data_IF_189247783870
#
_entry.id   IF_189247783870
#
_cell.length_a   1.000
_cell.length_b   1.000
_cell.length_c   1.000
_cell.angle_alpha   90.00
_cell.angle_beta   90.00
_cell.angle_gamma   90.00
#
_symmetry.space_group_name_H-M   'P 1'
#
loop_
_entity.id
_entity.type
_entity.pdbx_description
1 polymer ?
#
# COMPACT_ATOMS: atom_id res chain seq x y z
N UNK A 1 7.09 38.45 -27.60
CA UNK A 1 6.66 37.36 -26.91
C UNK A 1 7.20 35.49 -27.47
N UNK A 2 7.64 35.28 -27.92
CA UNK A 2 8.28 33.93 -27.96
C UNK A 2 9.43 34.28 -26.82
N UNK A 3 10.19 35.45 -26.48
CA UNK A 3 11.05 34.83 -25.56
C UNK A 3 10.70 34.53 -23.62
N UNK A 4 9.36 35.01 -23.88
CA UNK A 4 9.03 34.98 -22.68
C UNK A 4 7.98 33.45 -21.99
N UNK A 5 7.75 33.33 -23.43
CA UNK A 5 7.13 31.48 -23.54
C UNK A 5 8.18 30.93 -23.14
N UNK A 6 9.61 30.72 -23.61
CA UNK A 6 10.47 29.74 -23.68
C UNK A 6 11.18 29.88 -22.13
N UNK A 7 11.51 31.26 -21.60
CA UNK A 7 11.40 31.31 -20.05
C UNK A 7 10.31 30.78 -18.87
N UNK A 8 9.48 30.87 -19.73
CA UNK A 8 8.21 30.07 -18.69
C UNK A 8 8.24 28.23 -18.62
N UNK A 9 8.60 28.23 -19.70
CA UNK A 9 9.05 26.13 -19.96
C UNK A 9 10.44 26.09 -19.17
N UNK A 10 11.31 26.41 -19.14
CA UNK A 10 12.43 26.53 -18.34
C UNK A 10 12.34 26.71 -16.89
N UNK A 11 11.43 27.26 -16.36
CA UNK A 11 11.02 27.61 -15.08
C UNK A 11 10.38 26.20 -14.96
N UNK A 12 9.27 26.13 -15.06
CA UNK A 12 8.38 25.24 -15.83
C UNK A 12 9.22 23.69 -15.23
N UNK A 13 9.99 23.42 -16.49
CA UNK A 13 10.99 21.85 -16.18
C UNK A 13 11.78 21.81 -14.74
N UNK A 14 12.35 23.48 -14.54
CA UNK A 14 13.36 23.40 -13.39
C UNK A 14 12.60 23.40 -12.11
N UNK A 15 11.45 23.50 -11.94
CA UNK A 15 10.36 23.07 -10.94
C UNK A 15 10.21 21.50 -11.00
N UNK A 16 9.99 21.10 -11.83
CA UNK A 16 9.61 19.34 -11.86
C UNK A 16 10.63 18.85 -11.42
N UNK A 17 12.00 19.09 -12.12
CA UNK A 17 13.51 18.25 -11.88
C UNK A 17 13.73 18.77 -10.50
N UNK A 18 13.72 19.24 -9.88
CA UNK A 18 13.58 19.62 -8.40
C UNK A 18 13.09 18.91 -7.61
N UNK A 19 11.63 18.83 -7.98
CA UNK A 19 10.61 18.57 -7.19
C UNK A 19 10.77 16.92 -7.44
N UNK A 20 11.53 16.46 -8.54
CA UNK A 20 11.13 15.09 -8.37
C UNK A 20 12.64 14.22 -8.03
N UNK A 21 14.17 15.52 -8.04
CA UNK A 21 15.05 15.29 -6.68
C UNK A 21 15.08 14.65 -5.68
N UNK A 22 13.68 16.02 -5.18
CA UNK A 22 13.57 15.76 -3.76
C UNK A 22 12.78 14.94 -2.95
N UNK A 23 12.07 14.31 -4.25
CA UNK A 23 11.07 12.86 -3.91
C UNK A 23 11.93 12.00 -4.07
N UNK A 24 12.68 11.55 -4.69
CA UNK A 24 13.85 10.45 -4.72
C UNK A 24 14.91 10.44 -3.73
N UNK A 25 15.16 11.37 -3.33
CA UNK A 25 16.05 11.50 -2.16
C UNK A 25 15.54 11.20 -0.91
N UNK A 26 14.25 11.66 -0.92
CA UNK A 26 13.06 11.10 0.78
C UNK A 26 12.68 9.43 0.08
N UNK A 27 12.53 9.17 -1.42
CA UNK A 27 12.07 7.56 -1.21
C UNK A 27 13.13 6.43 -0.91
N UNK A 28 14.69 7.25 -1.54
CA UNK A 28 15.73 6.54 -1.20
C UNK A 28 16.08 6.20 0.15
N UNK A 29 15.94 7.58 1.02
CA UNK A 29 16.12 7.59 2.70
C UNK A 29 14.96 6.62 3.19
N UNK A 30 13.48 6.18 2.71
CA UNK A 30 12.52 6.21 3.34
C UNK A 30 12.20 4.33 3.28
N UNK A 31 12.74 3.73 2.06
CA UNK A 31 13.02 2.70 1.35
C UNK A 31 11.72 1.94 1.45
N UNK A 32 11.00 2.59 0.34
CA UNK A 32 9.06 1.95 0.65
C UNK A 32 9.38 0.91 0.04
N UNK A 33 8.47 -0.48 0.68
CA UNK A 33 8.38 -2.27 0.51
C UNK A 33 8.06 -2.04 -0.54
N UNK A 34 7.62 -1.43 -1.54
CA UNK A 34 7.06 -1.77 -2.56
C UNK A 34 6.70 -0.52 -3.72
N UNK A 35 6.78 -0.23 -4.94
CA UNK A 35 6.73 0.48 -5.57
C UNK A 35 5.70 1.14 -6.35
N UNK A 36 5.64 2.62 -6.00
CA UNK A 36 4.57 2.69 -6.78
C UNK A 36 3.75 2.84 -7.92
N UNK A 37 2.33 2.29 -8.09
CA UNK A 37 2.30 2.49 -9.16
C UNK A 37 0.90 3.41 -9.36
N UNK A 38 0.88 3.51 -10.96
CA UNK A 38 0.05 4.41 -11.25
C UNK A 38 -0.67 3.75 -12.54
N UNK A 39 -2.16 4.07 -12.27
CA UNK A 39 -2.90 3.26 -13.92
C UNK A 39 -3.14 4.77 -14.88
N UNK A 40 -3.16 4.69 -15.38
CA UNK A 40 -3.80 5.45 -17.15
C UNK A 40 -5.00 4.86 -17.44
N UNK A 41 -6.12 5.27 -17.14
CA UNK A 41 -7.55 4.62 -18.01
C UNK A 41 -8.19 6.07 -18.79
N UNK A 42 -9.34 5.34 -19.20
CA UNK A 42 -10.20 6.27 -19.81
C UNK A 42 -10.29 6.02 -21.42
N UNK A 43 -11.22 7.20 -21.71
CA UNK A 43 -11.41 6.98 -23.62
C UNK A 43 -9.99 6.77 -24.34
N UNK A 44 -10.45 6.17 -25.34
CA UNK A 44 -9.81 5.84 -26.43
C UNK A 44 -9.33 7.36 -27.06
N UNK A 45 -7.92 7.31 -27.30
CA UNK A 45 -7.53 8.81 -27.71
C UNK A 45 -7.28 10.34 -27.14
N UNK A 46 -7.97 9.54 -25.85
CA UNK A 46 -7.55 10.84 -24.69
C UNK A 46 -6.08 11.44 -24.80
N UNK A 47 -5.02 11.10 -25.31
CA UNK A 47 -3.69 11.22 -25.10
C UNK A 47 -3.69 10.47 -23.73
N UNK A 48 -3.75 9.59 -23.86
CA UNK A 48 -3.06 8.91 -22.54
C UNK A 48 -1.66 7.76 -22.66
N UNK A 49 -1.14 7.23 -24.14
CA UNK A 49 0.00 6.72 -24.37
C UNK A 49 1.12 8.13 -24.40
N UNK A 50 0.81 9.13 -25.05
CA UNK A 50 1.41 10.42 -25.13
C UNK A 50 2.09 10.87 -23.89
N UNK A 51 0.89 10.84 -23.14
CA UNK A 51 1.37 10.97 -21.44
C UNK A 51 2.23 10.62 -20.93
N UNK A 52 2.22 8.97 -20.88
CA UNK A 52 2.87 7.71 -20.47
C UNK A 52 4.18 7.83 -20.83
N UNK A 53 4.13 8.07 -22.18
CA UNK A 53 5.84 8.06 -22.67
C UNK A 53 6.50 9.38 -22.41
N UNK A 54 5.59 10.64 -22.42
CA UNK A 54 7.04 11.62 -21.67
C UNK A 54 6.68 11.89 -20.04
N UNK A 55 6.08 11.26 -19.29
CA UNK A 55 5.91 10.59 -17.69
C UNK A 55 7.75 9.55 -17.68
N UNK A 56 7.48 9.03 -18.58
CA UNK A 56 8.45 7.51 -18.08
C UNK A 56 9.37 8.38 -18.51
N UNK A 57 9.78 8.81 -19.86
CA UNK A 57 11.04 9.80 -20.19
C UNK A 57 11.48 10.51 -19.45
N UNK A 58 10.79 11.20 -19.06
CA UNK A 58 11.01 12.47 -17.38
C UNK A 58 11.61 11.61 -16.45
N UNK A 59 10.66 10.46 -15.69
CA UNK A 59 11.42 9.77 -14.88
C UNK A 59 12.49 9.22 -15.27
N UNK A 60 12.66 8.56 -15.99
CA UNK A 60 13.97 8.42 -15.91
C UNK A 60 15.26 9.20 -16.19
N UNK A 61 14.86 9.93 -17.07
CA UNK A 61 16.13 11.09 -17.34
C UNK A 61 16.31 11.63 -15.52
N UNK A 62 15.73 12.03 -14.75
CA UNK A 62 15.75 11.92 -13.29
C UNK A 62 15.63 10.81 -12.38
N UNK A 63 16.62 9.79 -12.67
CA UNK A 63 16.82 9.02 -12.16
C UNK A 63 15.94 7.68 -11.54
N UNK A 64 14.80 7.79 -11.67
CA UNK A 64 13.82 6.66 -11.46
C UNK A 64 14.11 5.99 -12.23
N UNK A 65 13.49 4.32 -11.46
CA UNK A 65 13.26 3.20 -11.48
C UNK A 65 12.29 2.83 -12.27
N UNK A 66 11.98 3.30 -13.49
CA UNK A 66 10.48 3.15 -14.21
C UNK A 66 10.34 1.76 -14.65
N UNK A 67 9.01 1.13 -14.67
CA UNK A 67 8.79 0.12 -15.88
C UNK A 67 7.43 0.38 -16.38
N UNK A 68 7.31 0.56 -17.50
CA UNK A 68 5.59 1.01 -18.51
C UNK A 68 5.47 -0.50 -18.50
N UNK A 69 3.76 -1.17 -17.50
CA UNK A 69 3.68 -2.40 -18.25
C UNK A 69 2.62 -2.70 -19.47
N UNK A 70 2.51 -3.51 -20.36
CA UNK A 70 2.35 -3.35 -22.08
C UNK A 70 1.00 -3.80 -21.61
N UNK A 71 0.24 -2.56 -22.61
CA UNK A 71 -0.95 -2.80 -22.91
C UNK A 71 -1.77 -4.18 -23.18
N UNK A 72 -2.64 -4.55 -22.68
CA UNK A 72 -2.91 -6.09 -22.88
C UNK A 72 -4.30 -5.78 -23.85
N UNK A 73 -5.10 -5.20 -24.01
CA UNK A 73 -6.52 -4.80 -25.05
C UNK A 73 -5.68 -4.98 -26.33
N UNK A 74 -3.98 -4.89 -26.68
CA UNK A 74 -3.90 -5.20 -28.68
C UNK A 74 -3.06 -6.51 -28.79
N UNK A 75 -3.09 -6.80 -27.84
CA UNK A 75 -3.14 -8.82 -27.69
C UNK A 75 -3.81 -9.80 -27.30
N UNK A 76 -5.09 -9.08 -26.85
CA UNK A 76 -6.36 -9.92 -26.70
C UNK A 76 -6.61 -10.83 -27.65
N UNK A 77 -7.15 -12.16 -27.56
CA UNK A 77 -7.90 -13.09 -28.63
C UNK A 77 -9.11 -12.94 -28.89
N UNK A 78 -9.63 -11.92 -28.06
CA UNK A 78 -10.77 -12.24 -28.20
C UNK A 78 -11.33 -10.83 -28.92
N UNK A 79 -12.30 -11.15 -30.33
CA UNK A 79 -12.33 -10.19 -31.32
C UNK A 79 -13.74 -9.22 -30.97
N UNK A 80 -14.15 -9.61 -30.21
CA UNK A 80 -15.46 -8.95 -30.18
C UNK A 80 -15.35 -8.33 -28.95
N UNK A 81 -14.88 -6.71 -29.02
CA UNK A 81 -14.34 -5.51 -27.93
C UNK A 81 -15.33 -5.42 -26.96
N UNK A 82 -16.97 -5.73 -27.14
CA UNK A 82 -18.22 -5.39 -26.49
C UNK A 82 -17.91 -6.61 -25.43
N UNK A 83 -17.65 -7.79 -25.69
CA UNK A 83 -17.52 -9.30 -25.18
C UNK A 83 -17.05 -8.80 -23.67
N UNK A 84 -17.99 -8.86 -22.41
CA UNK A 84 -17.39 -8.98 -21.07
C UNK A 84 -15.92 -9.45 -20.88
N UNK A 85 -15.74 -10.71 -21.71
CA UNK A 85 -14.83 -11.82 -21.25
C UNK A 85 -13.75 -10.94 -21.99
N UNK A 86 -13.41 -9.81 -22.89
CA UNK A 86 -12.70 -8.92 -23.86
C UNK A 86 -11.96 -8.28 -22.43
N UNK A 87 -12.80 -7.81 -21.63
CA UNK A 87 -12.70 -7.15 -20.14
C UNK A 87 -12.13 -7.37 -19.03
N UNK A 88 -12.14 -8.54 -18.61
CA UNK A 88 -11.86 -9.61 -17.77
C UNK A 88 -10.74 -10.32 -18.37
N UNK A 89 -10.50 -10.61 -19.21
CA UNK A 89 -9.44 -10.74 -19.64
C UNK A 89 -7.92 -9.74 -19.61
N UNK A 90 -8.29 -8.45 -20.57
CA UNK A 90 -7.79 -7.49 -20.26
C UNK A 90 -6.97 -6.85 -19.01
N UNK A 91 -8.39 -6.78 -18.25
CA UNK A 91 -7.85 -6.76 -16.50
C UNK A 91 -7.47 -7.21 -15.96
N UNK A 92 -7.40 -9.26 -16.32
CA UNK A 92 -6.65 -9.85 -15.73
C UNK A 92 -5.32 -10.31 -16.11
N UNK A 93 -5.18 -9.64 -17.17
CA UNK A 93 -3.71 -9.80 -18.23
C UNK A 93 -3.12 -8.93 -17.49
N UNK A 94 -3.61 -7.55 -17.00
CA UNK A 94 -2.74 -6.15 -16.27
C UNK A 94 -2.63 -6.94 -15.10
N UNK A 95 -3.33 -7.53 -14.27
CA UNK A 95 -3.18 -7.90 -13.00
C UNK A 95 -2.09 -9.01 -12.72
N UNK A 96 -2.10 -9.99 -14.12
CA UNK A 96 -0.60 -11.10 -13.91
C UNK A 96 0.74 -10.17 -14.17
N UNK A 97 0.92 -9.20 -14.86
CA UNK A 97 1.84 -8.50 -15.15
C UNK A 97 2.15 -7.62 -14.14
N UNK A 98 1.39 -6.99 -13.47
CA UNK A 98 1.86 -6.41 -11.96
C UNK A 98 2.27 -7.25 -10.88
N UNK A 99 1.11 -8.28 -10.78
CA UNK A 99 2.13 -9.40 -9.93
C UNK A 99 3.04 -10.22 -10.21
N UNK A 100 3.54 -10.48 -11.31
CA UNK A 100 4.70 -11.18 -11.50
C UNK A 100 6.11 -9.77 -11.16
N UNK A 101 5.79 -8.68 -11.78
CA UNK A 101 6.50 -7.29 -11.47
C UNK A 101 7.14 -7.07 -9.94
N UNK A 102 5.58 -7.09 -8.92
CA UNK A 102 5.31 -7.32 -8.05
C UNK A 102 6.51 -7.99 -6.56
N UNK A 103 6.42 -9.70 -7.54
CA UNK A 103 6.73 -10.79 -6.52
C UNK A 103 8.36 -10.57 -6.90
N UNK A 104 8.55 -9.85 -8.07
CA UNK A 104 10.36 -10.61 -8.46
C UNK A 104 11.15 -9.30 -8.28
N UNK A 105 10.39 -7.86 -8.26
CA UNK A 105 11.09 -6.87 -8.89
C UNK A 105 10.66 -5.62 -7.37
N UNK A 106 9.93 -5.83 -6.74
CA UNK A 106 9.39 -4.41 -5.98
C UNK A 106 10.42 -3.64 -5.50
N UNK A 107 11.45 -4.23 -5.09
CA UNK A 107 12.54 -3.33 -4.54
C UNK A 107 13.37 -2.98 -5.43
N UNK A 108 13.53 -3.12 -6.50
CA UNK A 108 14.51 -2.67 -8.32
C UNK A 108 13.66 -1.78 -8.27
N UNK A 109 12.09 -1.55 -8.33
CA UNK A 109 11.58 -0.70 -9.10
C UNK A 109 11.21 0.85 -8.19
N UNK A 110 11.12 1.93 -8.84
CA UNK A 110 10.45 3.08 -7.83
C UNK A 110 8.70 2.82 -8.03
N UNK A 111 8.76 2.96 -9.41
CA UNK A 111 7.26 3.52 -10.63
C UNK A 111 7.04 2.86 -11.30
N UNK A 112 5.36 1.60 -10.97
CA UNK A 112 4.96 0.91 -12.27
C UNK A 112 3.87 2.21 -12.88
N UNK A 113 3.79 1.92 -14.22
CA UNK A 113 2.96 2.56 -14.91
C UNK A 113 2.35 1.27 -15.73
N UNK A 114 0.73 1.74 -15.10
CA UNK A 114 -0.48 0.51 -16.30
C UNK A 114 -0.97 1.49 -17.26
N UNK A 115 -0.68 1.04 -18.46
CA UNK A 115 -1.78 1.66 -19.69
C UNK A 115 -2.74 0.78 -19.66
N UNK A 116 -4.01 1.36 -18.59
CA UNK A 116 -5.21 0.45 -18.17
C UNK A 116 -4.78 -0.63 -17.51
N UNK A 117 -6.11 -0.60 -16.25
CA UNK A 117 -6.09 -1.84 -15.72
C UNK A 117 -7.00 -2.00 -14.71
N UNK A 118 -7.30 -2.17 -13.70
CA UNK A 118 -8.74 -2.62 -13.12
C UNK A 118 -9.19 -1.36 -13.14
N UNK A 119 -9.34 0.05 -12.75
CA UNK A 119 -10.58 1.37 -12.94
C UNK A 119 -10.66 1.08 -14.37
N UNK A 120 -9.96 1.19 -15.35
CA UNK A 120 -10.13 0.80 -17.01
C UNK A 120 -11.08 -0.28 -16.84
N UNK A 121 -10.84 -0.92 -16.65
CA UNK A 121 -12.08 -2.52 -16.72
C UNK A 121 -13.41 -2.30 -15.61
N UNK A 122 -13.30 -1.15 -14.59
CA UNK A 122 -14.64 -1.14 -14.17
C UNK A 122 -15.50 -0.35 -14.50
N UNK A 123 -14.96 0.95 -15.35
CA UNK A 123 -15.61 1.61 -16.10
C UNK A 123 -16.20 1.41 -17.51
N UNK A 124 -15.72 -0.15 -18.24
CA UNK A 124 -15.61 -0.87 -19.03
C UNK A 124 -17.47 -1.35 -18.47
N UNK A 125 -17.14 -2.46 -17.33
CA UNK A 125 -18.36 -3.41 -16.51
C UNK A 125 -19.36 -2.30 -16.30
N UNK A 126 -19.41 -0.77 -16.27
CA UNK A 126 -20.67 0.01 -16.28
C UNK A 126 -21.09 0.25 -17.44
N UNK A 127 -20.35 0.36 -18.73
CA UNK A 127 -20.70 0.76 -19.44
C UNK A 127 -21.85 -0.70 -20.13
N UNK A 128 -20.95 -1.99 -20.04
CA UNK A 128 -21.77 -3.31 -20.60
C UNK A 128 -23.12 -3.01 -19.46
N UNK A 129 -22.75 -3.01 -18.30
CA UNK A 129 -24.12 -3.05 -17.42
C UNK A 129 -25.11 -2.21 -18.30
N UNK A 130 -24.72 -0.96 -18.29
CA UNK A 130 -26.09 0.09 -18.66
C UNK A 130 -26.11 -0.04 -20.50
N UNK A 131 -25.35 -1.18 -21.19
CA UNK A 131 -26.05 -1.10 -22.28
C UNK A 131 -26.63 -2.86 -22.80
N UNK A 132 -27.14 -3.64 -21.48
CA UNK A 132 -27.31 -5.36 -21.37
C UNK A 132 -26.71 -6.02 -21.60
N UNK A 133 -25.42 -5.88 -22.15
CA UNK A 133 -24.05 -6.80 -22.24
C UNK A 133 -23.72 -7.57 -21.40
N UNK A 134 -24.25 -7.24 -20.17
CA UNK A 134 -23.18 -7.73 -19.12
C UNK A 134 -24.92 -7.97 -18.04
N UNK A 135 -24.76 -9.14 -17.54
CA UNK A 135 -25.89 -9.85 -16.49
C UNK A 135 -25.80 -8.98 -14.72
N UNK A 136 -26.12 -8.69 -14.40
CA UNK A 136 -26.35 -8.38 -12.98
C UNK A 136 -25.18 -8.90 -11.79
N UNK A 137 -25.84 -10.43 -11.92
CA UNK A 137 -24.90 -11.31 -11.41
C UNK A 137 -23.64 -11.82 -11.49
N UNK A 138 -22.92 -11.48 -13.06
CA UNK A 138 -21.56 -11.74 -13.80
C UNK A 138 -21.20 -10.37 -13.05
N UNK A 139 -21.86 -9.08 -13.26
CA UNK A 139 -21.23 -7.71 -13.38
C UNK A 139 -21.08 -7.53 -11.53
N UNK A 140 -21.40 -8.29 -10.77
CA UNK A 140 -21.58 -8.19 -9.35
C UNK A 140 -20.18 -9.09 -9.09
N UNK A 141 -19.86 -10.09 -9.86
CA UNK A 141 -18.83 -10.99 -9.32
C UNK A 141 -17.39 -10.09 -10.03
N UNK A 142 -17.63 -9.33 -11.35
CA UNK A 142 -16.80 -9.21 -12.30
C UNK A 142 -15.74 -8.15 -11.27
N UNK A 143 -16.86 -6.75 -10.71
CA UNK A 143 -17.17 -5.78 -9.92
C UNK A 143 -16.17 -6.56 -8.48
N UNK A 144 -16.36 -7.12 -8.09
CA UNK A 144 -16.60 -7.58 -6.68
C UNK A 144 -14.65 -7.79 -6.77
N UNK A 145 -14.65 -8.63 -7.92
CA UNK A 145 -13.13 -9.31 -8.25
C UNK A 145 -12.00 -7.99 -8.37
N UNK A 146 -12.18 -6.91 -9.33
CA UNK A 146 -11.58 -5.95 -9.31
C UNK A 146 -11.31 -5.20 -8.69
N UNK A 147 -12.35 -4.73 -7.66
CA UNK A 147 -12.42 -4.40 -6.38
C UNK A 147 -12.25 -5.05 -5.30
N UNK A 148 -11.42 -6.17 -5.06
CA UNK A 148 -11.01 -6.58 -3.76
C UNK A 148 -9.91 -5.77 -3.02
N UNK A 149 -10.08 -5.88 -2.31
CA UNK A 149 -9.09 -5.12 -0.90
C UNK A 149 -7.25 -4.99 -1.79
N UNK A 150 -7.22 -7.22 -1.65
CA UNK A 150 -6.04 -7.05 -2.04
C UNK A 150 -5.37 -6.27 -3.46
N UNK A 151 -5.96 -6.03 -4.30
CA UNK A 151 -6.16 -5.48 -5.73
C UNK A 151 -5.99 -4.61 -5.55
N UNK A 152 -6.72 -3.70 -5.26
CA UNK A 152 -6.87 -1.84 -5.41
C UNK A 152 -5.48 -1.88 -4.27
N UNK A 153 -5.18 -2.23 -3.60
CA UNK A 153 -3.96 -1.73 -2.36
C UNK A 153 -3.09 -1.88 -3.13
N UNK A 154 -2.70 -2.46 -4.57
CA UNK A 154 -1.51 -2.46 -5.66
C UNK A 154 -1.38 -1.16 -6.43
N UNK A 155 -2.45 -0.51 -6.47
CA UNK A 155 -2.73 0.54 -6.86
C UNK A 155 -2.79 2.10 -6.12
N UNK A 156 -1.87 3.08 -6.45
CA UNK A 156 -2.09 4.66 -5.55
C UNK A 156 -2.31 5.48 -6.26
N UNK A 157 -2.62 5.19 -7.44
CA UNK A 157 -2.83 6.60 -8.41
C UNK A 157 -3.57 5.92 -9.50
N UNK A 158 -4.84 6.49 -9.57
CA UNK A 158 -5.60 6.43 -11.11
C UNK A 158 -5.59 7.62 -11.49
N UNK A 159 -5.00 8.00 -12.78
CA UNK A 159 -5.42 9.17 -13.73
C UNK A 159 -6.60 8.98 -15.38
N UNK A 160 -7.56 9.07 -15.09
CA UNK A 160 -8.59 9.18 -15.30
C UNK A 160 -8.64 10.24 -16.78
N UNK A 161 -8.21 9.38 -18.27
CA UNK A 161 -8.06 10.69 -19.20
C UNK A 161 -9.24 10.75 -20.23
N UNK A 162 -10.36 11.45 -19.88
CA UNK A 162 -11.41 11.99 -20.70
C UNK A 162 -11.16 12.65 -22.09
N UNK A 163 -11.30 12.34 -23.04
CA UNK A 163 -11.82 13.87 -24.22
C UNK A 163 -12.86 13.62 -25.32
N UNK A 164 -14.00 14.40 -25.48
CA UNK A 164 -15.25 14.51 -26.14
C UNK A 164 -15.10 13.49 -27.66
N UNK A 165 -15.70 13.01 -27.77
CA UNK A 165 -15.86 11.89 -28.86
C UNK A 165 -15.19 12.43 -30.19
N UNK A 166 -15.78 13.90 -30.59
CA UNK A 166 -15.37 14.46 -31.63
C UNK A 166 -13.76 14.44 -31.50
N UNK A 167 -13.56 14.89 -30.59
CA UNK A 167 -11.79 15.42 -30.38
C UNK A 167 -11.08 14.09 -30.90
N UNK A 168 -12.16 12.75 -30.17
CA UNK A 168 -11.24 11.69 -29.86
C UNK A 168 -11.00 10.71 -31.48
N UNK A 169 -12.34 11.15 -32.52
CA UNK A 169 -12.60 10.15 -33.51
C UNK A 169 -11.31 11.17 -34.63
N UNK A 170 -11.39 12.62 -34.62
CA UNK A 170 -10.49 13.93 -35.00
C UNK A 170 -8.79 12.87 -35.17
N UNK A 171 -8.43 12.53 -33.62
CA UNK A 171 -7.49 12.31 -33.36
C UNK A 171 -6.87 11.14 -34.05
N UNK A 172 -8.33 10.05 -34.08
CA UNK A 172 -7.98 8.75 -35.00
C UNK A 172 -7.44 8.89 -36.22
N UNK A 173 -8.99 9.76 -37.07
CA UNK A 173 -8.26 9.82 -38.42
C UNK A 173 -6.80 10.49 -38.72
N UNK A 174 -6.37 11.38 -37.98
CA UNK A 174 -5.30 12.27 -37.82
C UNK A 174 -4.04 11.43 -38.26
N UNK A 175 -4.30 9.92 -37.78
CA UNK A 175 -3.27 8.79 -37.61
C UNK A 175 -3.82 7.32 -38.38
N UNK A 176 -4.81 7.77 -39.15
CA UNK A 176 -5.32 6.41 -40.33
C UNK A 176 -5.19 6.67 -41.12
N UNK A 177 -4.72 5.62 -42.46
CA UNK A 177 -4.72 5.90 -43.76
C UNK A 177 -6.29 5.23 -44.16
N UNK A 178 -7.22 5.69 -43.20
CA UNK A 178 -8.68 4.92 -43.74
C UNK A 178 -9.29 5.98 -43.10
N UNK A 179 -10.99 6.06 -43.33
CA UNK A 179 -11.56 6.97 -42.72
C UNK A 179 -12.50 5.53 -41.95
N UNK A 180 -12.34 4.79 -42.25
CA UNK A 180 -13.43 3.86 -41.52
C UNK A 180 -13.30 3.61 -40.10
N UNK A 181 -14.57 3.35 -39.27
CA UNK A 181 -14.45 4.06 -37.93
C UNK A 181 -14.48 2.22 -37.38
N UNK A 182 -13.52 2.71 -36.46
CA UNK A 182 -13.46 0.78 -35.24
C UNK A 182 -14.93 1.02 -34.55
N UNK A 183 -15.14 -0.51 -33.99
CA UNK A 183 -16.67 -0.71 -33.42
C UNK A 183 -16.19 0.06 -32.38
N UNK A 184 -15.60 0.44 -31.33
CA UNK A 184 -15.22 1.78 -30.36
C UNK A 184 -15.52 3.07 -30.68
N UNK A 185 -14.52 3.36 -31.78
CA UNK A 185 -14.59 5.00 -31.70
C UNK A 185 -15.97 5.45 -32.30
N UNK A 186 -17.28 5.03 -32.53
CA UNK A 186 -18.55 5.53 -33.11
C UNK A 186 -18.56 5.98 -31.90
N UNK A 187 -19.20 7.77 -32.36
CA UNK A 187 -19.37 8.61 -31.39
C UNK A 187 -20.75 8.49 -30.48
N UNK A 188 -21.67 7.73 -30.33
CA UNK A 188 -22.74 7.23 -29.64
C UNK A 188 -21.89 6.23 -28.36
N UNK A 189 -20.94 5.06 -28.49
CA UNK A 189 -19.64 4.68 -27.88
C UNK A 189 -18.85 5.77 -26.83
N UNK A 190 -18.44 6.73 -27.69
CA UNK A 190 -17.69 7.43 -26.94
C UNK A 190 -18.45 8.37 -26.30
N UNK A 191 -19.65 8.55 -25.92
CA UNK A 191 -20.58 9.53 -25.67
C UNK A 191 -21.19 9.00 -24.25
N UNK A 192 -21.32 7.46 -24.21
CA UNK A 192 -22.03 6.65 -23.26
C UNK A 192 -20.91 5.89 -22.34
N UNK A 193 -19.90 6.04 -22.85
CA UNK A 193 -18.37 5.45 -22.75
C UNK A 193 -18.06 6.49 -21.25
N UNK A 194 -17.98 7.74 -21.93
CA UNK A 194 -17.68 8.94 -20.86
C UNK A 194 -18.57 9.11 -20.00
N UNK A 195 -19.65 8.81 -19.75
CA UNK A 195 -20.75 8.25 -19.12
C UNK A 195 -20.37 7.69 -18.23
N UNK A 196 -19.94 6.27 -18.21
CA UNK A 196 -19.83 4.99 -17.44
C UNK A 196 -18.67 5.63 -16.69
N UNK A 197 -17.47 6.01 -16.90
CA UNK A 197 -16.02 6.64 -16.30
C UNK A 197 -16.77 7.25 -15.34
N UNK A 198 -17.68 8.16 -15.50
CA UNK A 198 -18.24 9.27 -14.59
C UNK A 198 -18.94 8.20 -13.20
N UNK A 199 -19.90 7.52 -13.40
CA UNK A 199 -20.09 6.61 -13.06
C UNK A 199 -19.58 5.49 -11.86
N UNK A 200 -18.53 4.97 -12.80
CA UNK A 200 -17.40 4.39 -11.86
C UNK A 200 -16.54 5.31 -11.03
N UNK A 201 -16.31 6.70 -11.36
CA UNK A 201 -15.33 7.67 -10.46
C UNK A 201 -16.43 7.79 -9.28
N UNK A 202 -18.01 7.99 -9.66
CA UNK A 202 -18.67 7.89 -8.17
C UNK A 202 -19.04 6.91 -7.35
N UNK A 203 -18.76 5.99 -8.08
CA UNK A 203 -18.88 4.64 -7.07
C UNK A 203 -17.56 4.02 -6.49
N UNK A 204 -16.25 3.99 -7.30
CA UNK A 204 -15.65 3.52 -6.72
C UNK A 204 -14.23 4.51 -6.04
N UNK A 205 -14.30 6.26 -5.67
CA UNK A 205 -13.63 7.13 -5.33
C UNK A 205 -13.07 6.96 -4.02
N UNK A 206 -14.08 6.43 -3.05
CA UNK A 206 -14.06 6.46 -1.67
C UNK A 206 -12.78 4.79 -1.36
N UNK A 207 -12.78 3.98 -2.20
CA UNK A 207 -12.38 3.13 -2.31
C UNK A 207 -11.03 2.38 -3.37
N UNK A 208 -10.78 3.53 -3.89
CA UNK A 208 -9.58 3.99 -4.28
C UNK A 208 -8.61 4.87 -3.72
N UNK A 209 -7.49 4.72 -3.29
CA UNK A 209 -6.45 5.77 -2.74
C UNK A 209 -6.62 7.08 -3.66
N UNK A 210 -6.50 7.14 -5.03
CA UNK A 210 -6.82 8.46 -5.64
C UNK A 210 -7.11 8.30 -6.86
N UNK A 211 -8.19 9.06 -7.28
CA UNK A 211 -8.57 9.36 -8.46
C UNK A 211 -8.23 10.70 -8.92
N UNK A 212 -7.75 11.06 -10.67
CA UNK A 212 -7.82 12.45 -10.60
C UNK A 212 -8.11 11.86 -12.12
N UNK A 213 -8.97 12.93 -12.56
CA UNK A 213 -9.42 13.39 -13.71
C UNK A 213 -8.75 14.65 -14.38
N UNK A 214 -8.73 13.99 -15.85
CA UNK A 214 -8.38 15.06 -16.48
C UNK A 214 -9.38 15.22 -18.60
N UNK A 215 -9.89 15.99 -18.57
CA UNK A 215 -10.33 16.33 -20.16
C UNK A 215 -9.65 16.99 -20.45
N UNK A 216 -9.08 16.45 -22.15
CA UNK A 216 -8.15 16.58 -22.77
C UNK A 216 -8.48 17.29 -24.25
N UNK A 217 -9.92 17.29 -24.24
CA UNK A 217 -10.77 18.11 -25.87
C UNK A 217 -10.06 18.92 -26.22
N UNK A 218 -9.55 20.35 -25.15
CA UNK A 218 -9.02 21.41 -25.90
C UNK A 218 -8.08 21.77 -24.83
N UNK A 219 -7.16 21.04 -24.51
CA UNK A 219 -6.03 21.22 -24.19
C UNK A 219 -4.58 20.84 -24.66
N UNK A 220 -3.71 21.68 -24.99
CA UNK A 220 -2.42 21.25 -25.68
C UNK A 220 -1.16 20.17 -25.08
N UNK A 221 -1.27 18.94 -25.10
CA UNK A 221 -0.35 17.78 -25.04
C UNK A 221 0.62 18.08 -24.15
N UNK A 222 1.66 19.39 -24.27
CA UNK A 222 2.75 19.31 -23.18
C UNK A 222 1.74 20.16 -22.05
N UNK A 223 0.99 20.80 -21.95
CA UNK A 223 0.36 21.36 -20.80
C UNK A 223 -0.07 20.16 -20.16
N UNK A 224 -0.53 19.22 -20.52
CA UNK A 224 -1.44 17.77 -19.97
C UNK A 224 -0.16 17.18 -19.55
N UNK A 225 0.55 17.24 -20.28
CA UNK A 225 2.06 16.25 -19.47
C UNK A 225 2.50 16.85 -18.34
N UNK A 226 2.85 18.19 -18.28
CA UNK A 226 3.07 18.82 -17.07
C UNK A 226 2.77 18.67 -16.29
N UNK A 227 1.10 18.90 -16.32
CA UNK A 227 0.17 18.74 -14.87
C UNK A 227 0.00 17.74 -14.76
N UNK A 228 0.14 16.60 -15.62
CA UNK A 228 0.46 14.40 -15.12
C UNK A 228 1.47 14.94 -14.21
N UNK A 229 2.92 14.79 -14.74
CA UNK A 229 3.93 14.99 -14.04
C UNK A 229 3.76 15.51 -12.99
N UNK A 230 3.37 17.01 -12.93
CA UNK A 230 3.45 17.74 -11.65
C UNK A 230 2.23 16.98 -10.58
N UNK A 231 1.47 16.74 -11.41
CA UNK A 231 0.81 15.88 -10.55
C UNK A 231 1.46 13.99 -9.32
N UNK A 232 1.30 13.46 -10.85
CA UNK A 232 2.33 12.27 -10.06
C UNK A 232 3.44 12.67 -8.92
N UNK A 233 4.34 13.39 -9.39
CA UNK A 233 5.33 13.89 -7.88
C UNK A 233 5.03 14.46 -7.19
N UNK A 234 3.79 14.58 -7.10
CA UNK A 234 3.10 15.49 -5.87
C UNK A 234 2.34 14.33 -4.75
N UNK A 235 1.72 13.68 -5.31
CA UNK A 235 1.24 12.18 -5.04
C UNK A 235 2.55 11.33 -4.92
N UNK A 236 3.55 11.65 -5.10
CA UNK A 236 4.53 10.66 -4.99
C UNK A 236 5.16 11.41 -3.20
N UNK A 237 4.98 12.48 -3.26
CA UNK A 237 5.97 12.87 -2.32
C UNK A 237 4.64 12.98 -0.81
N UNK A 238 3.72 13.04 -1.44
CA UNK A 238 2.65 12.67 -0.36
C UNK A 238 2.38 10.76 0.13
N UNK A 239 2.41 10.12 -0.57
CA UNK A 239 2.91 8.91 -0.91
C UNK A 239 3.95 8.62 0.05
N UNK A 240 5.03 9.25 -0.54
CA UNK A 240 6.39 9.34 0.64
C UNK A 240 6.27 10.08 1.92
N UNK A 241 5.79 10.76 2.12
CA UNK A 241 5.19 11.69 3.59
C UNK A 241 4.21 10.64 4.06
N UNK A 242 4.84 9.19 4.79
CA UNK A 242 3.75 8.94 5.87
C UNK A 242 2.80 9.20 6.63
N UNK A 243 1.38 9.31 6.70
CA UNK A 243 0.66 10.11 7.90
C UNK A 243 0.06 8.69 8.57
N UNK A 244 0.64 8.88 10.03
CA UNK A 244 0.32 7.86 10.39
C UNK A 244 -0.74 8.03 11.81
N UNK A 245 -1.77 6.94 12.02
CA UNK A 245 -2.87 7.01 12.93
C UNK A 245 -1.98 7.27 14.63
N UNK A 246 -2.97 8.08 15.16
CA UNK A 246 -2.47 8.54 16.49
C UNK A 246 -3.49 8.98 17.23
N UNK A 247 -4.09 8.73 18.59
CA UNK A 247 -4.65 9.83 19.75
C UNK A 247 -4.09 10.59 20.89
N UNK A 248 -4.61 11.57 21.06
CA UNK A 248 -4.43 11.81 22.22
C UNK A 248 -4.24 10.61 23.39
N UNK A 249 -2.93 11.03 24.18
CA UNK A 249 -2.88 10.66 25.52
C UNK A 249 -3.98 10.58 26.48
N UNK A 250 -4.07 11.37 26.95
CA UNK A 250 -5.26 12.05 27.72
C UNK A 250 -6.76 10.93 27.64
N UNK A 251 -6.68 10.43 26.58
CA UNK A 251 -7.91 9.29 25.52
C UNK A 251 -7.96 8.44 26.20
N UNK A 252 -6.86 7.95 26.57
CA UNK A 252 -6.81 6.78 27.22
C UNK A 252 -6.12 6.67 28.55
N UNK A 253 -5.79 7.73 29.60
CA UNK A 253 -5.52 7.70 30.66
C UNK A 253 -5.90 6.63 31.61
N UNK A 254 -7.15 6.41 31.68
CA UNK A 254 -7.63 5.16 32.59
C UNK A 254 -7.08 3.96 32.40
N UNK A 255 -6.13 3.75 31.34
CA UNK A 255 -5.90 2.21 31.39
C UNK A 255 -4.29 2.53 32.25
N UNK A 256 -4.22 1.53 33.10
CA UNK A 256 -3.03 1.79 33.92
C UNK A 256 -2.36 0.63 33.91
N UNK A 257 -3.12 -0.78 33.38
CA UNK A 257 -2.50 -1.99 33.22
C UNK A 257 -1.17 -1.68 31.75
N UNK A 258 -0.37 -2.38 31.75
CA UNK A 258 0.23 -2.92 30.62
C UNK A 258 -0.25 -3.57 30.02
N UNK A 259 -1.03 -4.71 30.38
CA UNK A 259 -1.77 -5.79 29.79
C UNK A 259 -3.12 -5.42 29.73
N UNK A 260 -4.10 -5.42 28.34
CA UNK A 260 -5.50 -5.04 28.91
C UNK A 260 -5.83 -5.18 27.42
N UNK A 261 -7.37 -5.76 27.38
CA UNK A 261 -8.24 -5.76 26.50
C UNK A 261 -8.78 -4.63 25.23
N UNK A 262 -9.17 -4.39 24.16
CA UNK A 262 -8.82 -3.62 23.61
C UNK A 262 -10.48 -2.81 23.67
N UNK A 263 -11.07 -3.62 24.30
CA UNK A 263 -12.49 -3.30 24.31
C UNK A 263 -12.51 -1.87 25.56
N UNK A 264 -11.43 -1.94 26.12
CA UNK A 264 -11.49 -0.85 27.22
C UNK A 264 -11.27 0.30 26.59
N UNK A 265 -10.14 0.41 25.05
CA UNK A 265 -10.13 1.71 24.26
C UNK A 265 -10.67 2.13 23.05
N UNK A 266 -11.36 0.87 23.49
CA UNK A 266 -12.39 1.18 21.56
C UNK A 266 -13.01 1.93 21.31
N UNK A 267 -13.97 2.70 22.63
CA UNK A 267 -14.61 4.02 22.76
C UNK A 267 -13.70 4.98 22.08
N UNK A 268 -12.90 5.29 22.82
CA UNK A 268 -11.75 6.56 22.84
C UNK A 268 -11.54 6.47 20.97
N UNK A 269 -11.06 5.43 20.71
CA UNK A 269 -10.57 5.49 19.65
C UNK A 269 -11.25 5.45 18.31
N UNK A 270 -12.07 4.87 18.40
CA UNK A 270 -13.37 5.61 17.64
C UNK A 270 -14.12 7.00 17.60
N UNK A 271 -13.76 7.87 18.19
CA UNK A 271 -14.16 8.87 18.32
C UNK A 271 -13.32 10.09 17.79
N UNK A 272 -11.98 9.45 18.09
CA UNK A 272 -10.65 10.51 18.36
C UNK A 272 -9.47 10.25 17.19
N UNK A 273 -9.34 8.91 16.43
CA UNK A 273 -8.16 8.18 16.03
C UNK A 273 -8.03 9.39 14.65
N UNK A 274 -6.62 10.00 14.67
CA UNK A 274 -6.39 11.17 13.88
C UNK A 274 -4.99 10.62 12.70
N UNK A 275 -4.91 10.86 11.70
CA UNK A 275 -3.50 11.04 10.88
C UNK A 275 -2.93 12.30 10.51
N UNK A 276 -1.57 12.30 10.66
CA UNK A 276 -0.81 13.29 10.04
C UNK A 276 1.06 12.63 10.41
N UNK A 277 1.53 13.50 9.85
CA UNK A 277 3.14 13.55 9.41
C UNK A 277 3.80 12.83 10.05
N UNK A 278 4.32 11.26 10.29
CA UNK A 278 5.20 10.84 11.12
C UNK A 278 6.36 11.22 11.98
N UNK A 279 6.80 12.06 11.35
CA UNK A 279 7.61 13.04 12.27
C UNK A 279 7.28 13.75 13.15
N UNK A 280 6.04 14.60 12.87
CA UNK A 280 5.19 15.05 13.94
C UNK A 280 4.69 14.26 14.84
N UNK A 281 4.05 12.91 14.53
CA UNK A 281 3.25 12.16 15.74
C UNK A 281 4.73 11.67 16.42
N UNK A 282 5.80 11.18 15.83
CA UNK A 282 6.51 10.58 16.72
C UNK A 282 7.26 11.29 17.68
N UNK A 283 7.45 12.42 17.29
CA UNK A 283 7.91 13.81 18.60
C UNK A 283 6.87 14.18 19.23
N UNK A 284 5.87 13.69 19.44
CA UNK A 284 5.05 14.50 20.15
C UNK A 284 4.74 13.90 21.22
N UNK A 285 5.22 13.84 22.51
CA UNK A 285 5.11 13.09 23.40
C UNK A 285 3.38 13.23 24.26
N UNK A 286 2.36 14.02 23.87
CA UNK A 286 1.25 14.11 23.99
C UNK A 286 0.17 13.14 23.08
N UNK A 287 0.93 12.38 21.95
CA UNK A 287 0.30 11.84 21.08
C UNK A 287 0.48 10.05 21.38
N UNK A 288 -0.32 9.15 21.26
CA UNK A 288 0.32 7.73 20.76
C UNK A 288 -0.47 6.94 19.86
N UNK A 289 0.31 6.01 19.45
CA UNK A 289 0.28 5.51 17.91
C UNK A 289 -0.23 4.25 18.31
N UNK A 290 -0.80 3.84 17.56
CA UNK A 290 -1.05 2.15 17.57
C UNK A 290 -0.43 1.15 16.88
N UNK A 291 0.00 0.34 17.12
CA UNK A 291 0.88 -0.73 16.25
C UNK A 291 0.24 -1.77 16.08
N UNK A 292 -0.56 -2.27 15.19
CA UNK A 292 -1.11 -3.67 14.67
C UNK A 292 0.11 -4.39 14.92
N UNK A 293 -0.16 -5.66 16.06
CA UNK A 293 1.46 -6.71 15.42
C UNK A 293 0.66 -7.97 15.80
N UNK A 294 1.43 -8.75 14.98
CA UNK A 294 1.15 -10.47 14.63
C UNK A 294 1.83 -11.12 15.45
N UNK A 295 1.48 -12.14 16.06
CA UNK A 295 2.27 -13.10 16.70
C UNK A 295 2.09 -14.36 15.93
N UNK A 296 3.30 -14.76 15.36
CA UNK A 296 2.74 -15.86 14.89
C UNK A 296 3.09 -17.33 15.42
N UNK A 297 2.07 -18.22 15.41
CA UNK A 297 2.44 -19.29 16.20
C UNK A 297 2.16 -20.23 15.23
N UNK A 298 2.49 -21.87 15.93
CA UNK A 298 2.28 -22.81 15.26
C UNK A 298 1.28 -23.28 15.66
N UNK A 299 0.38 -24.68 14.41
CA UNK A 299 -1.17 -24.63 15.35
C UNK A 299 -0.70 -26.04 15.94
N UNK A 300 0.19 -26.87 15.46
CA UNK A 300 1.02 -28.12 16.45
C UNK A 300 1.23 -27.89 17.06
N UNK A 301 2.32 -26.93 17.87
CA UNK A 301 3.39 -26.93 18.33
C UNK A 301 3.30 -25.18 19.53
N UNK A 302 4.41 -25.65 20.28
CA UNK A 302 4.66 -24.39 20.89
C UNK A 302 5.64 -23.63 20.08
N UNK A 303 5.62 -23.09 19.05
CA UNK A 303 7.24 -22.82 18.10
C UNK A 303 6.46 -21.45 17.74
N UNK A 304 7.37 -20.61 17.57
CA UNK A 304 6.73 -19.31 17.22
C UNK A 304 7.90 -18.63 16.25
N UNK A 305 7.23 -17.73 15.16
CA UNK A 305 8.24 -17.11 14.33
C UNK A 305 8.79 -15.44 15.08
N UNK A 306 10.61 -15.99 14.87
CA UNK A 306 11.03 -14.83 15.22
C UNK A 306 11.53 -14.37 14.49
N UNK A 307 11.96 -12.95 14.68
CA UNK A 307 12.96 -11.88 13.55
C UNK A 307 13.32 -11.17 14.92
N UNK A 308 14.63 -10.82 14.16
CA UNK A 308 15.50 -9.67 14.39
C UNK A 308 15.86 -8.26 13.44
N UNK A 309 15.71 -7.56 14.17
CA UNK A 309 15.51 -5.85 12.95
C UNK A 309 17.19 -5.77 12.70
N UNK A 310 17.08 -5.64 11.57
CA UNK A 310 18.56 -5.22 10.42
C UNK A 310 19.26 -4.14 11.65
N UNK A 311 20.32 -4.31 11.79
CA UNK A 311 21.01 -2.68 12.00
C UNK A 311 20.73 -1.65 11.25
N UNK A 312 20.61 -1.96 10.15
CA UNK A 312 20.59 -0.68 9.26
C UNK A 312 18.51 0.29 9.16
N UNK A 313 18.00 -1.12 9.80
CA UNK A 313 16.55 -0.41 10.11
C UNK A 313 16.09 0.20 11.65
N UNK A 314 17.11 0.03 12.42
CA UNK A 314 17.04 0.64 13.85
C UNK A 314 17.64 1.23 13.91
N UNK A 315 16.98 2.86 14.25
CA UNK A 315 18.09 3.70 14.80
C UNK A 315 18.43 3.07 16.37
N UNK A 316 19.73 4.10 16.36
CA UNK A 316 20.74 3.83 17.91
C UNK A 316 19.62 3.89 19.28
N UNK A 317 18.82 4.26 19.02
CA UNK A 317 18.05 4.56 19.95
C UNK A 317 16.46 3.69 20.31
N UNK A 318 16.58 2.97 18.90
CA UNK A 318 15.49 2.25 18.96
C UNK A 318 15.54 0.87 20.37
N UNK A 319 14.34 1.00 20.83
CA UNK A 319 14.10 -0.45 21.69
C UNK A 319 14.23 -1.99 21.28
N UNK A 320 14.13 -1.74 19.86
CA UNK A 320 14.03 -2.65 19.43
C UNK A 320 15.57 -3.22 18.61
N UNK A 321 16.54 -2.36 18.33
CA UNK A 321 17.64 -2.71 18.10
C UNK A 321 18.33 -3.62 18.93
N UNK A 322 19.13 -4.81 18.00
CA UNK A 322 19.88 -5.81 18.69
C UNK A 322 18.88 -6.62 19.36
N UNK A 323 17.73 -6.57 19.37
CA UNK A 323 16.74 -7.43 19.98
C UNK A 323 16.26 -8.64 19.25
N UNK A 324 16.02 -9.74 19.71
CA UNK A 324 14.62 -10.59 19.01
C UNK A 324 13.06 -10.29 19.45
N UNK A 325 12.57 -10.02 18.05
CA UNK A 325 11.09 -9.93 18.23
C UNK A 325 10.10 -11.17 17.79
N UNK A 326 9.10 -11.91 18.82
CA UNK A 326 8.35 -12.59 18.57
C UNK A 326 7.29 -12.29 17.78
N UNK A 327 7.43 -10.80 17.46
CA UNK A 327 6.21 -9.93 16.78
C UNK A 327 6.18 -9.25 15.08
N UNK A 328 5.36 -9.31 14.30
CA UNK A 328 5.59 -8.28 13.49
C UNK A 328 4.55 -7.60 12.77
N UNK A 329 4.84 -6.26 12.17
CA UNK A 329 3.56 -4.95 12.46
C UNK A 329 4.37 -4.04 12.24
N UNK A 330 3.28 -2.35 11.93
CA UNK A 330 3.71 -1.43 11.97
C UNK A 330 2.70 -0.12 12.39
N UNK A 331 3.06 0.71 11.99
CA UNK A 331 2.25 1.88 12.20
C UNK A 331 0.84 1.75 11.59
N UNK A 332 -0.35 2.22 11.65
CA UNK A 332 -1.45 2.50 10.50
C UNK A 332 -1.46 3.65 10.32
N UNK A 333 -1.51 3.34 8.35
CA UNK A 333 -1.39 4.54 7.61
C UNK A 333 -2.62 5.14 7.25
N UNK A 334 -3.07 6.56 6.80
CA UNK A 334 -4.43 7.10 6.41
C UNK A 334 -5.51 6.35 5.65
N UNK A 335 -3.99 5.50 4.56
CA UNK A 335 -4.15 4.25 3.44
C UNK A 335 -5.23 3.53 3.93
N UNK A 336 -4.94 3.41 4.94
CA UNK A 336 -5.53 1.75 5.69
C UNK A 336 -7.29 1.71 6.03
N UNK A 337 -7.76 2.92 5.61
CA UNK A 337 -8.62 3.09 6.13
C UNK A 337 -9.03 3.45 4.84
N UNK A 338 -9.25 3.73 3.31
CA UNK A 338 -9.53 3.79 2.32
C UNK A 338 -9.92 2.72 1.46
N UNK A 339 -9.71 1.79 2.15
CA UNK A 339 -9.82 0.31 1.56
C UNK A 339 -11.08 -0.26 1.68
N UNK A 340 -11.67 0.24 2.23
CA UNK A 340 -13.30 0.05 3.13
C UNK A 340 -14.40 0.89 2.71
N UNK A 341 -15.55 0.75 1.92
CA UNK A 341 -16.75 1.66 2.33
C UNK A 341 -17.10 2.36 3.69
N UNK A 342 -16.97 1.51 4.82
CA UNK A 342 -17.51 1.91 6.15
C UNK A 342 -16.49 1.27 6.99
N UNK A 343 -15.46 1.36 7.00
CA UNK A 343 -14.31 0.69 7.82
C UNK A 343 -14.73 1.05 9.36
N UNK A 344 -15.05 -0.23 10.58
CA UNK A 344 -14.54 -0.17 11.77
C UNK A 344 -13.09 0.50 12.04
N UNK A 345 -12.59 1.08 13.20
CA UNK A 345 -11.29 1.21 13.65
C UNK A 345 -10.79 -0.24 13.85
N UNK A 346 -11.46 -1.10 14.02
CA UNK A 346 -10.60 -2.69 14.41
C UNK A 346 -10.47 -2.97 13.16
N UNK A 347 -11.27 -2.94 11.90
CA UNK A 347 -10.74 -3.24 10.45
C UNK A 347 -9.50 -2.32 9.85
N UNK A 348 -9.50 -1.43 10.13
CA UNK A 348 -8.72 -0.48 9.62
C UNK A 348 -7.18 -1.24 10.68
N UNK A 349 -7.02 -1.47 11.83
CA UNK A 349 -5.59 -2.23 12.09
C UNK A 349 -5.76 -3.63 11.99
N UNK A 350 -6.33 -4.24 11.38
CA UNK A 350 -6.77 -5.65 10.73
C UNK A 350 -5.84 -5.35 9.45
N UNK A 351 -6.01 -4.72 8.60
CA UNK A 351 -5.86 -4.06 7.91
C UNK A 351 -4.57 -3.61 7.48
N UNK A 352 -3.84 -2.49 8.59
CA UNK A 352 -2.55 -2.09 8.51
C UNK A 352 -2.02 -3.49 9.10
N UNK A 353 -2.27 -4.46 9.85
CA UNK A 353 -2.10 -5.64 10.27
C UNK A 353 -1.17 -6.75 8.99
N UNK A 354 -2.48 -6.78 8.04
CA UNK A 354 -2.22 -7.13 6.85
C UNK A 354 -1.45 -7.01 5.87
N UNK A 355 -1.18 -5.37 5.87
CA UNK A 355 -0.60 -4.80 5.09
C UNK A 355 1.34 -4.97 5.38
N UNK A 356 1.39 -4.39 6.87
CA UNK A 356 2.78 -4.83 7.62
C UNK A 356 3.19 -6.26 7.21
N UNK A 357 2.57 -7.26 7.66
CA UNK A 357 2.83 -8.44 7.81
C UNK A 357 3.53 -9.42 6.42
N UNK A 358 2.90 -8.57 5.60
CA UNK A 358 2.70 -9.01 4.25
C UNK A 358 3.98 -8.50 3.56
N UNK A 359 4.03 -7.34 3.58
CA UNK A 359 5.32 -6.63 3.02
C UNK A 359 6.80 -6.81 3.96
N UNK A 360 6.72 -6.95 5.74
CA UNK A 360 8.34 -7.57 5.92
C UNK A 360 8.09 -8.81 5.94
N UNK A 361 7.21 -10.04 5.85
CA UNK A 361 7.23 -11.39 5.72
C UNK A 361 6.76 -12.37 5.09
N UNK A 362 6.04 -11.75 4.13
CA UNK A 362 5.44 -12.59 2.94
C UNK A 362 4.13 -13.22 3.48
N UNK A 363 3.90 -13.04 4.30
CA UNK A 363 2.35 -14.24 5.06
C UNK A 363 1.21 -13.08 4.81
N UNK A 364 -0.11 -14.07 4.71
CA UNK A 364 -1.11 -13.71 4.47
C UNK A 364 -2.10 -13.98 5.86
N UNK A 365 -1.43 -13.08 6.65
CA UNK A 365 -2.58 -12.97 8.17
C UNK A 365 -4.19 -12.67 7.76
N UNK A 366 -4.87 -13.13 8.79
CA UNK A 366 -6.29 -12.96 9.12
C UNK A 366 -6.27 -13.28 10.67
N UNK A 367 -7.29 -12.41 11.59
CA UNK A 367 -7.89 -12.82 12.66
C UNK A 367 -9.07 -12.47 13.12
N UNK A 368 -9.88 -13.27 13.41
CA UNK A 368 -11.08 -13.10 13.64
C UNK A 368 -11.41 -12.54 15.18
N UNK A 369 -10.79 -12.58 15.78
CA UNK A 369 -10.14 -11.73 17.52
C UNK A 369 -11.22 -10.49 17.60
N UNK A 370 -11.93 -10.29 17.80
CA UNK A 370 -12.95 -8.88 17.83
C UNK A 370 -12.35 -8.23 19.20
N UNK A 371 -11.18 -8.50 20.33
CA UNK A 371 -11.20 -8.25 21.16
C UNK A 371 -9.76 -8.29 21.43
N UNK A 372 -8.98 -7.51 20.50
CA UNK A 372 -7.47 -7.92 20.86
C UNK A 372 -6.84 -7.68 22.10
N UNK A 373 -5.93 -8.34 22.60
CA UNK A 373 -5.15 -8.20 23.71
C UNK A 373 -4.35 -6.82 23.39
N UNK A 374 -3.93 -6.30 24.27
CA UNK A 374 -2.86 -4.59 23.97
C UNK A 374 -2.05 -4.19 25.11
N UNK A 375 -0.81 -4.52 24.54
CA UNK A 375 0.41 -4.19 25.12
C UNK A 375 1.41 -2.85 25.37
N UNK A 376 0.88 -2.10 26.32
CA UNK A 376 1.32 -0.59 26.81
C UNK A 376 2.40 -0.60 27.56
N UNK A 377 3.86 -0.38 26.91
CA UNK A 377 5.17 -0.26 28.17
C UNK A 377 5.32 1.34 28.19
N UNK A 378 5.23 1.66 29.64
CA UNK A 378 5.54 2.77 29.72
C UNK A 378 7.20 2.80 30.36
N UNK A 379 8.04 3.00 29.69
CA UNK A 379 9.58 2.43 30.04
C UNK A 379 10.55 4.00 30.37
N UNK A 380 9.79 5.06 29.45
CA UNK A 380 10.39 6.12 29.83
C UNK A 380 11.36 6.42 28.24
N UNK A 381 11.26 4.94 27.57
CA UNK A 381 11.57 5.20 25.89
C UNK A 381 10.76 5.50 24.74
N UNK A 382 10.94 5.28 23.82
CA UNK A 382 10.37 5.59 22.39
C UNK A 382 8.73 4.83 23.05
N UNK A 383 8.49 3.63 23.65
CA UNK A 383 7.87 2.25 23.81
C UNK A 383 6.72 3.79 24.60
N UNK A 384 6.49 4.71 25.18
CA UNK A 384 5.72 5.36 26.13
C UNK A 384 4.64 5.46 24.83
N UNK A 385 5.07 6.06 23.75
CA UNK A 385 3.93 6.95 22.67
C UNK A 385 3.83 5.85 21.80
N UNK A 386 4.08 4.39 22.16
CA UNK A 386 3.66 2.90 21.23
C UNK A 386 2.53 2.24 21.84
N UNK A 387 1.70 1.38 21.77
CA UNK A 387 0.38 0.98 21.96
C UNK A 387 0.40 -0.32 21.12
N UNK A 388 0.81 -1.58 21.51
CA UNK A 388 0.81 -2.74 20.55
C UNK A 388 -0.83 -3.63 20.71
N UNK A 389 -1.06 -3.61 19.46
CA UNK A 389 -2.47 -4.17 19.36
C UNK A 389 -2.34 -5.84 18.95
N UNK A 390 -2.19 -6.80 19.71
CA UNK A 390 -1.89 -8.19 19.67
C UNK A 390 -2.67 -8.94 18.81
N UNK A 391 -2.30 -9.06 18.00
CA UNK A 391 -2.93 -10.27 17.64
C UNK A 391 -2.42 -11.34 17.29
N UNK A 392 -2.90 -13.03 17.46
CA UNK A 392 -2.43 -13.89 17.54
C UNK A 392 -2.49 -14.99 16.07
N UNK A 393 -1.80 -15.02 15.03
CA UNK A 393 -2.11 -15.94 14.00
C UNK A 393 -1.38 -17.31 14.40
N UNK A 394 -2.55 -18.18 13.99
CA UNK A 394 -2.15 -19.26 14.01
C UNK A 394 -2.00 -20.40 12.24
N UNK A 395 -0.59 -20.28 12.24
CA UNK A 395 -0.64 -21.02 11.30
C UNK A 395 0.45 -22.62 11.51
N UNK A 396 0.04 -23.33 10.54
CA UNK A 396 0.85 -24.35 9.98
C UNK A 396 1.93 -24.46 9.11
N UNK A 397 2.83 -24.62 10.32
CA UNK A 397 4.46 -24.53 10.07
C UNK A 397 5.19 -25.14 9.03
N UNK A 398 4.70 -26.65 8.97
CA UNK A 398 4.72 -27.32 8.12
C UNK A 398 4.77 -26.75 6.26
N UNK A 399 3.67 -26.29 6.07
CA UNK A 399 3.25 -25.91 4.82
C UNK A 399 3.48 -24.34 4.59
N UNK A 400 4.11 -23.77 5.63
CA UNK A 400 4.53 -22.01 5.49
C UNK A 400 5.73 -21.49 4.99
N UNK A 401 5.74 -21.25 4.09
CA UNK A 401 6.71 -20.34 3.21
C UNK A 401 6.52 -18.65 3.89
N UNK A 402 7.68 -18.64 4.34
CA UNK A 402 7.78 -16.90 4.44
C UNK A 402 8.99 -16.49 3.22
N UNK A 403 8.95 -14.82 3.40
CA UNK A 403 9.67 -14.49 2.53
C UNK A 403 9.97 -12.94 3.75
N UNK A 404 11.48 -13.06 3.46
CA UNK A 404 11.82 -11.87 4.52
C UNK A 404 12.04 -10.56 4.20
N UNK A 405 11.97 -9.22 4.42
CA UNK A 405 12.50 -8.25 4.27
C UNK A 405 14.12 -7.91 4.68
N UNK A 406 14.65 -8.48 3.75
CA UNK A 406 16.15 -8.31 3.87
C UNK A 406 16.66 -6.73 4.48
N UNK A 407 16.04 -5.73 4.16
CA UNK A 407 16.22 -4.76 4.70
C UNK A 407 15.65 -4.68 6.04
N UNK A 408 14.65 -4.91 6.47
CA UNK A 408 14.00 -4.37 7.74
C UNK A 408 14.02 -5.94 8.75
N UNK A 409 14.45 -7.04 8.67
CA UNK A 409 15.23 -7.96 9.29
C UNK A 409 16.01 -8.86 8.57
N UNK A 410 17.11 -9.51 9.83
CA UNK A 410 18.01 -10.59 9.51
C UNK A 410 17.59 -11.70 9.16
N UNK A 411 18.05 -12.21 7.44
CA UNK A 411 17.20 -13.38 7.09
C UNK A 411 18.00 -14.43 7.72
N UNK A 412 19.49 -14.47 7.31
CA UNK A 412 20.16 -15.59 8.02
C UNK A 412 21.12 -15.00 8.82
N UNK A 413 21.56 -16.48 9.52
CA UNK A 413 22.63 -16.30 10.57
C UNK A 413 24.06 -15.95 9.95
N UNK A 414 24.03 -14.38 10.62
CA UNK A 414 25.73 -14.21 10.40
C UNK A 414 26.50 -13.97 11.50
N UNK A 415 27.98 -14.68 11.82
CA UNK A 415 28.74 -14.25 12.26
C UNK A 415 28.01 -14.83 14.06
N UNK A 416 27.15 -15.86 14.57
CA UNK A 416 26.37 -16.42 15.42
C UNK A 416 25.22 -15.71 16.09
N UNK A 417 25.02 -14.48 15.17
CA UNK A 417 23.54 -13.67 15.54
C UNK A 417 22.28 -14.44 14.65
N UNK A 418 21.63 -15.06 15.07
CA UNK A 418 20.49 -15.86 14.67
C UNK A 418 19.45 -14.83 13.51
N UNK A 419 19.27 -15.07 12.95
CA UNK A 419 17.93 -14.33 11.96
C UNK A 419 16.78 -14.63 11.98
N UNK A 420 15.64 -14.40 11.40
CA UNK A 420 14.51 -15.02 11.27
C UNK A 420 14.37 -16.15 11.03
N UNK A 421 13.63 -16.83 12.13
CA UNK A 421 13.31 -18.17 12.32
C UNK A 421 12.42 -18.69 12.95
N UNK A 422 12.06 -19.89 13.32
CA UNK A 422 10.93 -20.55 13.96
C UNK A 422 11.81 -21.41 15.00
N UNK A 423 11.47 -20.34 16.36
CA UNK A 423 11.74 -20.86 17.69
C UNK A 423 10.96 -21.99 18.47
N UNK A 424 11.20 -22.69 19.03
CA UNK A 424 10.77 -23.86 20.38
C UNK A 424 10.40 -22.43 21.61
N UNK A 425 9.25 -23.12 22.43
CA UNK A 425 9.13 -22.49 23.52
C UNK A 425 10.81 -22.40 24.43
N UNK A 426 11.11 -23.63 24.52
CA UNK A 426 12.59 -23.70 25.17
C UNK A 426 13.81 -22.65 24.62
N UNK A 427 13.90 -22.52 23.24
CA UNK A 427 14.57 -21.64 22.94
C UNK A 427 14.27 -20.04 23.33
N UNK A 428 12.77 -19.96 23.31
CA UNK A 428 12.63 -18.35 23.90
C UNK A 428 13.14 -18.24 25.42
N UNK A 429 13.04 -19.38 26.47
CA UNK A 429 12.55 -18.98 27.30
C UNK A 429 14.28 -19.34 27.80
N UNK A 430 15.24 -20.15 27.01
CA UNK A 430 16.64 -19.80 27.16
C UNK A 430 17.19 -18.54 27.12
N UNK A 431 16.81 -17.90 25.62
CA UNK A 431 17.49 -16.48 25.44
C UNK A 431 16.24 -15.12 25.73
N UNK A 432 15.57 -15.27 26.85
CA UNK A 432 14.80 -14.51 27.13
C UNK A 432 15.11 -13.03 27.38
N UNK A 433 16.41 -12.67 27.63
CA UNK A 433 17.24 -11.75 27.95
C UNK A 433 17.64 -10.74 26.26
N UNK A 434 17.46 -12.00 25.21
CA UNK A 434 17.72 -10.95 24.15
C UNK A 434 16.25 -10.85 23.22
N UNK A 435 14.76 -11.08 23.87
CA UNK A 435 14.11 -10.27 23.47
C UNK A 435 13.26 -8.89 23.92
N UNK A 436 12.71 -8.06 22.99
CA UNK A 436 12.42 -6.67 23.61
C UNK A 436 11.22 -6.99 24.75
N UNK A 437 10.87 -5.76 25.08
CA UNK A 437 9.98 -5.71 26.58
C UNK A 437 8.67 -6.52 25.71
N UNK A 438 8.22 -5.92 24.70
CA UNK A 438 6.63 -6.38 24.25
C UNK A 438 6.51 -7.88 23.74
N UNK A 439 7.62 -8.51 23.37
CA UNK A 439 7.96 -10.05 23.31
C UNK A 439 7.97 -10.31 24.71
N UNK A 440 8.91 -10.07 25.21
CA UNK A 440 8.88 -10.54 27.25
C UNK A 440 6.97 -10.22 27.32
N UNK A 441 6.82 -9.53 27.68
CA UNK A 441 5.19 -9.36 27.93
C UNK A 441 4.04 -9.98 27.38
N UNK A 442 4.08 -10.18 26.18
CA UNK A 442 3.38 -11.18 25.26
C UNK A 442 3.46 -12.50 25.88
N UNK A 443 5.32 -13.02 26.11
CA UNK A 443 5.01 -14.53 26.17
C UNK A 443 4.69 -15.03 27.65
N UNK A 444 5.47 -14.29 28.82
CA UNK A 444 4.49 -14.05 30.11
C UNK A 444 2.96 -14.19 30.59
N UNK A 445 2.49 -12.80 29.73
CA UNK A 445 0.91 -13.13 30.09
C UNK A 445 0.07 -13.04 29.17
N UNK A 446 0.29 -13.85 27.88
CA UNK A 446 -0.59 -14.11 26.72
C UNK A 446 -0.27 -15.82 26.53
N UNK A 447 0.28 -16.08 26.91
CA UNK A 447 1.51 -17.62 26.44
C UNK A 447 1.73 -18.34 27.57
N UNK A 448 1.93 -17.52 29.01
CA UNK A 448 2.47 -18.23 30.14
C UNK A 448 3.65 -18.53 29.44
N UNK A 449 4.22 -18.29 29.01
CA UNK A 449 6.33 -18.46 28.76
C UNK A 449 6.80 -17.52 29.15
N UNK A 450 8.09 -17.98 30.17
CA UNK A 450 8.93 -17.00 30.56
C UNK A 450 9.72 -17.54 31.65
N UNK A 451 11.11 -17.39 32.26
CA UNK A 451 11.83 -18.09 33.21
C UNK A 451 11.29 -18.10 34.79
N UNK A 452 11.41 -19.28 35.30
CA UNK A 452 11.24 -19.25 36.62
C UNK A 452 11.24 -18.07 37.83
N UNK A 453 10.94 -18.18 38.53
CA UNK A 453 10.97 -16.93 39.71
C UNK A 453 12.57 -16.53 40.21
N UNK A 454 13.53 -17.90 40.07
CA UNK A 454 14.64 -18.26 40.72
C UNK A 454 15.48 -17.51 39.74
N UNK A 455 15.81 -17.95 38.42
CA UNK A 455 16.17 -17.53 37.18
C UNK A 455 16.33 -16.16 36.95
N UNK A 456 15.20 -15.56 37.29
CA UNK A 456 14.58 -13.65 37.50
C UNK A 456 15.66 -13.15 38.14
N UNK A 457 15.83 -13.30 39.46
CA UNK A 457 17.01 -13.05 40.55
C UNK A 457 18.23 -12.80 40.20
N UNK A 458 18.85 -13.76 39.53
CA UNK A 458 20.34 -14.01 38.55
C UNK A 458 20.29 -13.17 37.35
N UNK A 459 18.86 -12.57 36.71
CA UNK A 459 19.27 -11.57 35.90
C UNK A 459 18.81 -10.02 36.28
N UNK A 460 18.48 -9.58 37.20
CA UNK A 460 18.73 -8.50 37.46
C UNK A 460 19.89 -8.09 38.22
N UNK A 461 20.52 -9.16 38.62
CA UNK A 461 21.80 -8.75 39.56
C UNK A 461 23.47 -8.12 38.70
N UNK A 462 23.19 -8.18 37.27
CA UNK A 462 24.04 -7.92 36.36
C UNK A 462 24.26 -6.31 35.65
N UNK A 463 23.24 -5.23 36.21
CA UNK A 463 23.12 -4.36 35.86
C UNK A 463 23.62 -3.50 37.23
N UNK A 464 24.58 -3.61 37.63
CA UNK A 464 25.30 -2.25 39.21
C UNK A 464 26.67 -2.17 38.25
#
# INVERSE_FOLDING_TARGET
MAGNNEAKILRQISGLERLASEVLEKKRRLRPRRPIVIEFSGSPKSGKTSCISSLDIFLRRNKFRTVVLTERASVCPIENKFDPLFNVWTGCGSLNQLSELISREARSVDIIILDRGFFDSLCWFEWQRNHRYLRADDYNCFVGFFTSPRFRMMIDLVLLFEASPEVSIDREYRNLLTRREGSIMRKNVLESYKEACREAVKKYSNIFRAIHRYDTSNQDQNEVSYSVTKKVLDTLNEVADEKIGYVDISAISSVHDTIFRYSEIKKHISSSMNFDYRDRVENNKSLIQFIPIAVVKDTHSKRFLAGRKALKATSSLSPERDRVLLYFGGHVREEDKTLFENPTELSVLKQCLYREVKEEIGLDVDSDEPNPLCVWVRDGTKSDNHLAVVFVVEKDFDYMKFQIDDEEFVRYEKKGTPGTEIVSEETIIDNYRELDSWSRNIMENVFKIGPSPERKKSAQGSLI
#
